data_IF_409628606193
#
_entry.id   IF_409628606193
#
_cell.length_a   1.000
_cell.length_b   1.000
_cell.length_c   1.000
_cell.angle_alpha   90.00
_cell.angle_beta   90.00
_cell.angle_gamma   90.00
#
_symmetry.space_group_name_H-M   'P 1'
#
loop_
_entity.id
_entity.type
_entity.pdbx_description
1 polymer ?
#
# COMPACT_ATOMS: atom_id res chain seq x y z
N UNK A 1 1.47 -6.63 -24.04
CA UNK A 1 0.09 -6.00 -24.17
C UNK A 1 -0.85 -7.15 -23.54
N UNK A 2 -0.54 -8.47 -23.87
CA UNK A 2 -1.47 -9.52 -23.07
C UNK A 2 -1.57 -10.04 -21.80
N UNK A 3 -0.47 -9.50 -21.10
CA UNK A 3 -0.54 -10.56 -20.16
C UNK A 3 -0.42 -9.88 -18.40
N UNK A 4 -0.55 -8.06 -18.83
CA UNK A 4 -1.07 -7.43 -17.37
C UNK A 4 -2.50 -7.54 -17.63
N UNK A 5 -3.58 -8.01 -17.98
CA UNK A 5 -4.81 -7.67 -18.56
C UNK A 5 -4.88 -8.90 -17.00
N UNK A 6 -4.85 -10.97 -17.41
CA UNK A 6 -5.07 -11.64 -17.06
C UNK A 6 -4.13 -11.46 -15.45
N UNK A 7 -3.29 -10.76 -15.43
CA UNK A 7 -2.50 -10.64 -13.56
C UNK A 7 -3.62 -9.59 -12.95
N UNK A 8 -4.01 -8.59 -13.43
CA UNK A 8 -5.16 -7.83 -12.79
C UNK A 8 -6.77 -8.35 -12.55
N UNK A 9 -7.19 -9.49 -13.34
CA UNK A 9 -8.25 -10.29 -13.21
C UNK A 9 -8.04 -11.04 -12.38
N UNK A 10 -7.02 -11.48 -11.74
CA UNK A 10 -7.49 -12.64 -10.56
C UNK A 10 -7.28 -11.49 -9.25
N UNK A 11 -6.49 -10.52 -9.03
CA UNK A 11 -6.57 -9.51 -8.07
C UNK A 11 -8.29 -9.13 -7.95
N UNK A 12 -8.72 -8.41 -8.88
CA UNK A 12 -10.00 -8.10 -8.96
C UNK A 12 -11.15 -9.44 -8.51
N UNK A 13 -10.92 -10.56 -8.81
CA UNK A 13 -11.85 -11.67 -8.51
C UNK A 13 -11.24 -12.09 -7.14
N UNK A 14 -10.60 -11.82 -6.27
CA UNK A 14 -10.50 -11.86 -5.13
C UNK A 14 -10.98 -10.64 -4.30
N UNK A 15 -11.10 -9.24 -4.82
CA UNK A 15 -11.44 -8.47 -3.94
C UNK A 15 -13.55 -8.40 -4.26
N UNK A 16 -13.86 -9.17 -5.53
CA UNK A 16 -15.03 -9.56 -5.66
C UNK A 16 -16.05 -10.92 -5.12
N UNK A 17 -14.62 -11.61 -4.41
CA UNK A 17 -15.03 -13.00 -3.81
C UNK A 17 -15.79 -12.44 -2.66
N UNK A 18 -17.01 -13.91 -2.10
CA UNK A 18 -17.39 -13.24 -0.80
C UNK A 18 -16.79 -13.35 0.39
N UNK A 19 -15.57 -13.72 0.69
CA UNK A 19 -14.27 -13.19 1.50
C UNK A 19 -13.81 -11.84 1.21
N UNK A 20 -13.47 -12.00 -0.28
CA UNK A 20 -12.36 -10.23 -0.33
C UNK A 20 -13.30 -9.03 -1.06
N UNK A 21 -14.87 -9.02 -0.38
CA UNK A 21 -16.11 -8.34 -0.86
C UNK A 21 -15.76 -7.54 0.34
N UNK A 22 -15.80 -7.81 1.40
CA UNK A 22 -15.59 -6.58 3.16
C UNK A 22 -14.15 -6.11 2.85
N UNK A 23 -13.00 -6.57 2.55
CA UNK A 23 -11.71 -6.66 2.49
C UNK A 23 -11.63 -4.97 2.20
N UNK A 24 -11.06 -3.78 2.66
CA UNK A 24 -10.58 -2.60 2.91
C UNK A 24 -11.36 -1.78 1.82
N UNK A 25 -13.19 -1.49 2.20
CA UNK A 25 -13.93 -1.62 1.43
C UNK A 25 -13.47 0.39 1.11
N UNK A 26 -12.94 1.36 1.55
CA UNK A 26 -12.59 2.21 1.73
C UNK A 26 -11.13 3.24 0.98
N UNK A 27 -10.76 1.68 0.91
CA UNK A 27 -9.41 2.26 -0.49
C UNK A 27 -9.41 2.79 -1.23
N UNK A 28 -8.83 4.25 -1.74
CA UNK A 28 -9.33 4.95 -2.61
C UNK A 28 -9.11 4.36 -4.17
N UNK A 29 -8.24 2.82 -4.19
CA UNK A 29 -7.52 2.44 -5.12
C UNK A 29 -8.64 1.37 -5.58
N UNK A 30 -9.08 0.87 -4.81
CA UNK A 30 -10.60 0.13 -4.86
C UNK A 30 -11.60 0.63 -6.28
N UNK A 31 -12.15 1.49 -5.78
CA UNK A 31 -12.86 2.41 -6.26
C UNK A 31 -12.68 2.58 -8.07
N UNK A 32 -11.01 2.10 -7.92
CA UNK A 32 -10.43 2.64 -9.37
C UNK A 32 -10.73 1.48 -10.76
N UNK A 33 -10.95 -0.03 -9.45
CA UNK A 33 -10.33 -0.66 -10.49
C UNK A 33 -11.73 -1.73 -11.46
N UNK A 34 -12.55 -0.38 -11.86
CA UNK A 34 -14.03 -0.32 -12.52
C UNK A 34 -14.13 0.73 -13.61
N UNK A 35 -12.84 1.54 -13.78
CA UNK A 35 -12.49 2.87 -14.34
C UNK A 35 -11.08 2.36 -14.72
N UNK A 36 -9.98 1.63 -14.70
CA UNK A 36 -8.90 1.25 -15.15
C UNK A 36 -8.60 1.61 -16.52
N UNK A 37 -9.35 1.61 -17.61
CA UNK A 37 -9.53 1.51 -19.01
C UNK A 37 -9.33 3.55 -19.24
N UNK A 38 -9.08 3.83 -17.82
CA UNK A 38 -9.21 5.26 -18.01
C UNK A 38 -7.51 5.98 -18.13
N UNK A 39 -6.82 5.14 -17.35
CA UNK A 39 -5.76 5.07 -16.88
C UNK A 39 -4.58 4.76 -17.70
N UNK A 40 -2.84 5.03 -17.74
CA UNK A 40 -2.38 4.35 -18.39
C UNK A 40 -1.78 3.45 -17.79
N UNK A 41 -0.70 3.06 -18.39
CA UNK A 41 -0.75 1.36 -17.88
C UNK A 41 0.55 1.32 -16.61
N UNK A 42 1.43 2.56 -16.65
CA UNK A 42 2.06 2.20 -15.58
C UNK A 42 1.18 2.91 -14.44
N UNK A 43 -0.19 3.74 -14.22
CA UNK A 43 -0.75 4.26 -13.41
C UNK A 43 -1.57 2.56 -13.02
N UNK A 44 -2.11 2.14 -13.95
CA UNK A 44 -2.93 0.47 -13.94
C UNK A 44 -1.97 -0.13 -13.41
N UNK A 45 -0.97 -0.46 -13.48
CA UNK A 45 0.12 -1.20 -12.75
C UNK A 45 0.59 -1.02 -11.62
N UNK A 46 0.16 0.34 -11.09
CA UNK A 46 0.73 0.71 -9.34
C UNK A 46 -0.60 0.33 -8.93
N UNK A 47 -1.89 0.80 -9.29
CA UNK A 47 -2.99 0.18 -8.84
C UNK A 47 -3.21 -1.40 -8.59
N UNK A 48 -2.78 -2.44 -9.36
CA UNK A 48 -2.25 -3.65 -8.86
C UNK A 48 -1.62 -3.85 -8.07
N UNK A 49 -0.50 -3.63 -7.86
CA UNK A 49 0.63 -3.52 -6.97
C UNK A 49 0.48 -3.30 -5.66
N UNK A 50 -0.92 -2.15 -5.30
CA UNK A 50 -0.80 -1.29 -4.26
C UNK A 50 -2.24 -1.98 -3.64
N UNK A 51 -2.86 -2.96 -4.72
CA UNK A 51 -4.27 -3.97 -3.72
C UNK A 51 -3.55 -4.88 -4.13
N UNK A 52 -2.26 -5.41 -4.70
CA UNK A 52 -1.73 -6.72 -3.85
C UNK A 52 -0.95 -6.49 -2.69
N UNK A 53 -0.76 -5.04 -2.43
CA UNK A 53 -0.32 -4.63 -0.84
C UNK A 53 -1.43 -5.44 0.20
N UNK A 54 -2.39 -4.56 0.06
CA UNK A 54 -3.53 -5.15 0.71
C UNK A 54 -3.65 -6.80 1.00
N UNK A 55 -3.70 -7.59 0.20
CA UNK A 55 -3.42 -8.85 0.11
C UNK A 55 -2.43 -9.45 1.05
N UNK A 56 -1.23 -8.89 0.57
CA UNK A 56 -0.37 -9.35 1.17
C UNK A 56 -0.40 -9.00 2.48
N UNK A 57 -0.56 -7.68 3.05
CA UNK A 57 -1.01 -7.51 4.40
C UNK A 57 -1.74 -8.29 5.24
N UNK A 58 -3.46 -8.64 4.50
CA UNK A 58 -3.98 -9.56 5.41
C UNK A 58 -3.61 -10.74 5.38
N UNK A 59 -3.08 -11.42 4.16
CA UNK A 59 -2.37 -12.85 4.28
C UNK A 59 -1.34 -12.92 5.53
N UNK A 60 -0.37 -12.22 5.50
CA UNK A 60 1.15 -11.67 6.00
C UNK A 60 0.26 -11.81 7.78
N UNK A 61 -0.85 -10.82 8.04
CA UNK A 61 -0.77 -10.39 8.81
C UNK A 61 -0.89 -11.26 10.36
N UNK A 62 -1.26 -10.81 11.36
CA UNK A 62 -1.60 -11.56 12.31
C UNK A 62 -3.07 -11.17 12.80
N UNK A 63 -3.51 -11.91 13.65
CA UNK A 63 -5.67 -11.29 14.09
C UNK A 63 -5.27 -10.65 15.21
N UNK A 64 -5.57 -8.96 14.51
CA UNK A 64 -5.87 -7.79 15.41
C UNK A 64 -6.72 -7.68 15.73
N UNK A 65 -7.45 -6.46 16.44
CA UNK A 65 -8.85 -5.63 16.46
C UNK A 65 -8.52 -4.13 16.08
N UNK A 66 -9.02 -3.83 15.49
CA UNK A 66 -9.25 -2.64 14.80
C UNK A 66 -10.12 -1.42 15.51
N UNK A 67 -10.48 -0.31 14.92
CA UNK A 67 -10.85 0.78 16.09
C UNK A 67 -12.49 0.28 16.55
N UNK A 68 -13.08 -0.13 15.32
CA UNK A 68 -14.61 -0.91 15.66
C UNK A 68 -14.20 -1.81 16.44
N UNK A 69 -13.10 -2.62 17.23
CA UNK A 69 -13.06 -3.70 17.95
C UNK A 69 -13.37 -5.11 16.65
N UNK A 70 -13.40 -4.63 16.01
CA UNK A 70 -13.72 -6.22 14.97
C UNK A 70 -12.28 -6.73 14.76
N UNK A 71 -12.29 -8.04 14.41
CA UNK A 71 -11.19 -8.85 14.15
C UNK A 71 -10.64 -8.55 13.08
N UNK A 72 -9.78 -8.52 12.39
CA UNK A 72 -8.82 -8.38 11.54
C UNK A 72 -7.88 -8.87 11.01
N UNK A 73 -6.82 -9.34 10.11
CA UNK A 73 -5.66 -10.24 10.06
C UNK A 73 -5.03 -8.85 9.10
N UNK A 74 -3.55 -8.12 9.76
CA UNK A 74 -2.55 -7.35 9.16
C UNK A 74 -1.33 -7.49 10.18
N UNK A 75 -0.43 -6.76 9.35
CA UNK A 75 0.56 -6.53 9.64
C UNK A 75 0.75 -5.46 11.01
N UNK A 76 1.30 -6.05 12.04
CA UNK A 76 1.32 -4.88 13.31
C UNK A 76 2.15 -3.60 12.53
N UNK A 77 1.58 -2.73 12.97
CA UNK A 77 2.31 -0.94 13.24
C UNK A 77 2.53 -0.63 14.26
N UNK A 78 2.91 -0.85 15.02
CA UNK A 78 3.61 -0.42 16.84
C UNK A 78 4.35 0.02 16.18
N UNK A 79 5.36 1.17 16.14
CA UNK A 79 6.47 2.18 16.42
C UNK A 79 6.84 1.75 15.37
N UNK A 80 6.28 1.84 13.92
CA UNK A 80 6.87 2.13 12.63
C UNK A 80 5.33 2.78 11.69
N UNK A 81 4.20 3.71 12.86
CA UNK A 81 3.50 4.44 11.65
C UNK A 81 4.29 5.97 11.35
N UNK A 82 5.39 6.01 11.94
CA UNK A 82 6.01 7.82 11.28
C UNK A 82 6.75 7.69 9.93
N UNK A 83 7.54 5.89 10.19
CA UNK A 83 7.90 6.03 8.76
C UNK A 83 6.77 5.39 7.46
N UNK A 84 5.91 4.67 7.86
CA UNK A 84 4.87 4.24 7.07
C UNK A 84 3.97 5.65 6.45
N UNK A 85 3.92 6.30 7.61
CA UNK A 85 3.57 7.98 7.30
C UNK A 85 4.03 8.67 5.92
N UNK A 86 5.36 8.90 6.52
CA UNK A 86 6.47 9.40 5.46
C UNK A 86 6.65 8.73 4.00
N UNK A 87 6.34 7.29 3.96
CA UNK A 87 6.53 6.51 2.56
C UNK A 87 5.02 6.81 1.62
N UNK A 88 3.88 6.85 2.72
CA UNK A 88 2.61 7.32 1.84
C UNK A 88 2.75 8.76 1.36
N UNK A 89 3.21 9.43 2.29
CA UNK A 89 3.17 11.06 1.96
C UNK A 89 4.11 11.04 0.50
N UNK A 90 5.08 10.58 0.12
CA UNK A 90 6.20 10.94 -0.61
C UNK A 90 5.54 10.07 -1.62
N UNK A 91 4.56 9.47 -1.99
CA UNK A 91 4.35 8.23 -2.91
C UNK A 91 2.90 9.32 -3.43
N UNK A 92 1.95 9.70 -2.74
CA UNK A 92 0.74 10.18 -2.55
C UNK A 92 0.51 11.66 -2.70
N UNK A 93 1.40 12.38 -2.18
CA UNK A 93 0.97 13.34 -2.18
C UNK A 93 1.21 14.73 -3.42
N UNK A 94 0.48 15.14 -4.18
CA UNK A 94 -0.04 15.46 -5.30
C UNK A 94 0.94 16.85 -5.40
N UNK A 95 0.88 17.91 -4.57
CA UNK A 95 1.56 18.75 -4.53
C UNK A 95 3.14 18.31 -4.42
N UNK A 96 3.65 17.54 -3.69
CA UNK A 96 5.21 17.23 -3.42
C UNK A 96 5.51 16.52 -4.36
N UNK A 97 5.06 15.48 -5.34
CA UNK A 97 5.15 14.79 -6.43
C UNK A 97 4.99 15.98 -7.52
N UNK A 98 4.55 17.29 -7.54
CA UNK A 98 4.38 18.05 -8.67
C UNK A 98 5.56 19.03 -8.81
N UNK A 99 6.05 19.03 -7.29
CA UNK A 99 7.24 19.92 -7.16
C UNK A 99 8.22 19.05 -7.23
N UNK A 100 8.49 17.84 -6.72
CA UNK A 100 9.61 16.80 -7.06
C UNK A 100 9.68 16.40 -8.95
N UNK A 101 8.69 16.42 -9.81
CA UNK A 101 9.17 16.87 -11.45
C UNK A 101 9.69 17.85 -12.00
N UNK A 102 10.01 18.97 -11.44
CA UNK A 102 10.58 19.82 -11.20
C UNK A 102 12.19 20.16 -10.88
N UNK A 103 12.36 19.61 -9.73
CA UNK A 103 13.32 19.26 -8.95
C UNK A 103 13.39 18.05 -7.51
N UNK A 104 14.04 17.32 -8.32
CA UNK A 104 13.82 15.97 -7.53
C UNK A 104 14.21 15.92 -6.04
N UNK A 105 15.22 17.02 -5.85
CA UNK A 105 15.73 17.46 -4.54
C UNK A 105 14.89 17.87 -3.22
N UNK A 106 13.39 18.06 -3.45
CA UNK A 106 12.38 18.91 -2.89
C UNK A 106 12.05 17.90 -1.65
N UNK A 107 12.36 18.27 -0.62
CA UNK A 107 12.40 17.77 0.89
C UNK A 107 10.90 18.70 1.25
N UNK A 108 10.43 17.25 1.79
CA UNK A 108 8.68 17.26 2.23
C UNK A 108 8.54 18.70 3.07
N UNK A 109 9.61 18.93 4.25
CA UNK A 109 9.70 19.84 5.29
C UNK A 109 9.70 21.55 4.32
N UNK A 110 9.99 21.28 3.20
CA UNK A 110 10.00 22.69 2.38
C UNK A 110 8.94 23.69 2.88
N UNK A 111 7.86 22.67 2.39
CA UNK A 111 6.28 23.51 2.89
C UNK A 111 5.66 22.61 3.32
N UNK A 112 4.59 23.30 4.39
CA UNK A 112 3.25 22.50 5.09
C UNK A 112 2.33 21.94 4.20
N UNK A 113 2.40 22.03 2.82
CA UNK A 113 1.79 21.76 1.40
C UNK A 113 2.24 20.36 1.37
N UNK A 114 3.51 19.95 1.64
CA UNK A 114 4.43 18.21 1.17
C UNK A 114 4.32 17.67 2.30
N UNK A 115 3.31 18.20 3.84
CA UNK A 115 3.75 17.26 5.08
C UNK A 115 2.68 16.78 5.53
N UNK A 116 2.66 15.37 5.81
CA UNK A 116 1.68 15.21 6.59
C UNK A 116 0.22 14.59 5.76
N UNK A 117 0.65 14.46 3.98
CA UNK A 117 -0.31 14.01 3.44
C UNK A 117 -0.57 12.02 3.54
N UNK A 118 -1.67 12.23 4.62
CA UNK A 118 -2.22 10.45 4.48
C UNK A 118 -3.55 9.87 4.24
N UNK A 119 -3.56 8.79 4.18
CA UNK A 119 -4.76 7.83 4.02
C UNK A 119 -6.29 8.91 4.35
N UNK A 120 -6.45 10.10 5.31
CA UNK A 120 -7.15 10.77 6.09
C UNK A 120 -7.69 11.85 4.94
N UNK A 121 -6.75 12.13 4.30
CA UNK A 121 -7.12 13.34 3.42
C UNK A 121 -7.77 12.82 2.04
N UNK A 122 -7.90 11.19 2.32
CA UNK A 122 -8.72 10.85 1.09
C UNK A 122 -9.89 9.89 1.69
N UNK A 123 -10.32 10.12 2.82
CA UNK A 123 -11.47 9.43 3.44
C UNK A 123 -11.15 8.30 4.24
N UNK A 124 -10.44 7.68 4.33
CA UNK A 124 -9.67 6.48 4.81
C UNK A 124 -9.33 6.58 6.62
N UNK A 125 -9.90 6.28 7.07
CA UNK A 125 -10.41 6.27 8.56
C UNK A 125 -9.38 5.01 9.62
N UNK A 126 -8.96 4.94 10.67
CA UNK A 126 -8.48 3.70 11.53
C UNK A 126 -7.97 2.69 10.79
N UNK A 127 -8.77 1.41 11.08
CA UNK A 127 -8.12 0.15 10.48
C UNK A 127 -7.99 0.40 8.81
N UNK A 128 -8.66 1.49 8.75
CA UNK A 128 -8.50 1.45 6.44
C UNK A 128 -7.51 2.11 6.71
N UNK A 129 -7.14 3.69 7.09
CA UNK A 129 -6.32 3.91 7.21
C UNK A 129 -4.89 3.41 7.19
N UNK A 130 -5.00 2.43 8.75
CA UNK A 130 -3.68 1.77 8.70
C UNK A 130 -3.13 0.49 7.21
N UNK A 131 -4.22 -0.02 6.86
CA UNK A 131 -4.18 -1.20 5.79
C UNK A 131 -3.59 0.05 4.12
N UNK A 132 -4.15 1.25 4.36
CA UNK A 132 -3.66 2.02 3.23
C UNK A 132 -2.03 2.25 3.40
N UNK A 133 -1.62 2.79 4.46
CA UNK A 133 -0.26 2.74 5.03
C UNK A 133 0.07 1.16 4.47
N UNK A 134 0.12 0.37 5.02
CA UNK A 134 0.71 -0.97 5.05
C UNK A 134 0.69 -1.34 3.65
N UNK A 135 0.00 -1.47 2.65
CA UNK A 135 -0.36 -1.63 1.73
C UNK A 135 0.27 -0.86 0.49
N UNK A 136 0.27 0.30 0.95
CA UNK A 136 1.30 1.45 0.04
C UNK A 136 2.73 0.97 0.38
N UNK A 137 3.26 0.82 1.67
CA UNK A 137 4.44 1.04 1.55
C UNK A 137 5.56 -1.03 0.90
N UNK A 138 4.09 -1.62 0.81
CA UNK A 138 4.14 -2.97 0.41
C UNK A 138 4.53 -2.73 -1.18
N UNK A 139 3.61 -2.10 -1.57
CA UNK A 139 3.83 -1.40 -3.66
C UNK A 139 5.04 -1.17 -3.28
N UNK A 140 5.64 0.17 -2.18
CA UNK A 140 6.94 0.77 -2.96
C UNK A 140 8.05 -0.69 -2.75
N UNK A 141 8.10 -1.46 -1.61
CA UNK A 141 9.02 -2.47 -1.18
C UNK A 141 9.37 -3.15 -2.85
N UNK A 142 8.32 -3.69 -3.47
CA UNK A 142 8.09 -4.58 -4.50
C UNK A 142 8.07 -3.78 -5.75
N UNK A 143 8.27 -2.31 -5.70
CA UNK A 143 8.69 -1.43 -7.13
C UNK A 143 10.57 -1.10 -6.87
N UNK A 144 10.56 -0.41 -5.75
CA UNK A 144 12.13 0.25 -5.05
C UNK A 144 12.33 -0.50 -3.67
N UNK A 145 12.53 -1.25 -3.66
CA UNK A 145 13.08 -1.96 -2.68
C UNK A 145 13.89 -1.39 -2.23
N UNK A 146 15.32 -0.39 -2.93
CA UNK A 146 16.30 0.61 -1.88
C UNK A 146 15.78 1.40 -1.24
N UNK A 147 14.89 1.94 -1.85
CA UNK A 147 14.08 3.37 -1.31
C UNK A 147 13.53 2.67 0.30
N UNK A 148 12.49 1.89 0.07
CA UNK A 148 11.88 1.84 1.21
C UNK A 148 13.28 0.80 2.13
N UNK A 149 14.54 0.60 2.32
CA UNK A 149 15.12 0.34 3.05
C UNK A 149 15.92 1.48 3.55
N UNK A 150 15.95 2.89 2.93
CA UNK A 150 16.66 3.35 3.15
C UNK A 150 15.71 4.42 4.11
N UNK A 151 14.77 4.87 3.29
CA UNK A 151 13.72 6.01 4.44
C UNK A 151 12.76 5.24 5.10
N UNK A 152 12.20 3.80 4.78
CA UNK A 152 11.45 3.30 5.97
C UNK A 152 12.29 1.77 6.30
N UNK A 153 13.26 1.73 7.32
CA UNK A 153 14.15 0.60 7.13
C UNK A 153 12.92 -0.38 8.19
N UNK A 154 12.87 0.34 9.47
CA UNK A 154 12.13 -0.53 10.56
C UNK A 154 10.30 -1.18 9.50
N UNK A 155 9.94 -0.27 8.75
CA UNK A 155 8.33 -0.93 7.63
C UNK A 155 9.23 -2.64 6.80
N UNK A 156 10.46 -1.66 6.40
CA UNK A 156 10.94 -2.53 5.63
C UNK A 156 11.36 -4.34 6.03
N UNK A 157 11.93 -3.93 7.55
CA UNK A 157 12.23 -4.94 8.36
C UNK A 157 10.86 -6.03 8.66
N UNK A 158 9.74 -5.07 8.98
CA UNK A 158 8.38 -5.50 9.44
C UNK A 158 7.62 -6.31 8.51
N UNK A 159 7.36 -6.08 7.11
CA UNK A 159 7.22 -6.80 6.08
C UNK A 159 8.26 -7.72 5.65
N UNK A 160 9.34 -7.90 5.97
CA UNK A 160 9.95 -8.78 5.47
C UNK A 160 9.76 -9.97 6.67
N UNK A 161 9.81 -9.66 7.69
CA UNK A 161 9.67 -10.59 9.19
C UNK A 161 8.36 -11.15 9.21
N UNK A 162 7.41 -10.43 8.55
CA UNK A 162 5.92 -11.23 8.10
C UNK A 162 5.56 -12.08 6.97
N UNK A 163 6.15 -11.48 6.03
CA UNK A 163 5.82 -12.23 4.67
C UNK A 163 6.98 -13.46 4.40
N UNK A 164 8.23 -13.33 4.91
CA UNK A 164 9.15 -14.47 4.47
C UNK A 164 8.88 -15.56 4.71
N UNK A 165 8.52 -15.67 5.86
CA UNK A 165 8.24 -17.13 6.67
C UNK A 165 6.83 -17.57 6.54
N UNK A 166 5.63 -16.62 6.16
CA UNK A 166 4.24 -17.50 5.90
C UNK A 166 4.38 -18.28 5.14
N UNK A 167 3.83 -19.67 5.06
CA UNK A 167 3.70 -20.46 4.26
C UNK A 167 2.82 -20.40 3.18
N UNK A 168 1.95 -19.58 2.87
CA UNK A 168 1.04 -18.93 2.05
C UNK A 168 1.52 -18.21 1.15
N UNK A 169 3.00 -17.31 1.04
CA UNK A 169 3.52 -16.64 0.55
C UNK A 169 4.82 -16.98 0.48
N UNK A 170 5.44 -17.47 1.20
CA UNK A 170 7.07 -17.44 0.92
C UNK A 170 7.51 -18.20 -0.49
N UNK A 171 6.29 -18.89 -0.94
CA UNK A 171 6.53 -20.02 -2.44
C UNK A 171 6.80 -18.85 -3.30
N UNK A 172 5.60 -17.53 -3.42
CA UNK A 172 5.59 -17.04 -4.19
C UNK A 172 6.29 -14.95 -4.45
N UNK A 173 6.31 -15.09 -2.88
CA UNK A 173 6.88 -14.18 -2.82
C UNK A 173 7.73 -13.62 -1.42
N UNK A 174 8.83 -12.55 -1.67
CA UNK A 174 10.25 -13.19 -0.87
C UNK A 174 10.76 -11.44 -0.98
N UNK A 175 10.99 -10.51 0.50
CA UNK A 175 11.07 -9.56 0.27
C UNK A 175 12.90 -9.55 0.75
N UNK A 176 13.62 -8.61 0.41
CA UNK A 176 15.19 -8.84 0.48
C UNK A 176 15.31 -7.33 1.10
#
# INVERSE_FOLDING_TARGET
MANDDAQGEHIRAFFESAEGQYLFPNCPFRRQLDCLHQFDAESVSSIWVHMLGHIIDHKAGQPCRNDSDEMISAINQDDINDELRHVYNDCNNPELNKARQVNRDVDPSDRLEYQDFGPEQRGCFGADAQAELMAEAIRVYMQNPNYLKTVAPNVAARIRAAVNPNPNLNSIIQFN
#
